data_IF_396995940037
#
_entry.id   IF_396995940037
#
_cell.length_a   1.000
_cell.length_b   1.000
_cell.length_c   1.000
_cell.angle_alpha   90.00
_cell.angle_beta   90.00
_cell.angle_gamma   90.00
#
_symmetry.space_group_name_H-M   'P 1'
#
loop_
_entity.id
_entity.type
_entity.pdbx_description
1 polymer ?
#
# COMPACT_ATOMS: atom_id res chain seq x y z
N UNK A 1 18.39 -19.08 -18.23
CA UNK A 1 17.09 -19.35 -17.48
C UNK A 1 16.87 -17.85 -16.73
N UNK A 2 15.64 -17.53 -17.84
CA UNK A 2 15.00 -16.38 -17.09
C UNK A 2 14.64 -17.20 -15.82
N UNK A 3 14.85 -16.97 -14.53
CA UNK A 3 14.36 -16.88 -13.49
C UNK A 3 12.72 -16.50 -13.17
N UNK A 4 12.09 -16.92 -13.16
CA UNK A 4 10.27 -15.64 -13.13
C UNK A 4 10.59 -15.22 -11.89
N UNK A 5 11.37 -13.95 -11.57
CA UNK A 5 11.57 -13.24 -10.45
C UNK A 5 10.14 -13.01 -9.86
N UNK A 6 9.82 -12.89 -8.69
CA UNK A 6 8.85 -12.57 -8.19
C UNK A 6 7.82 -11.00 -8.59
N UNK A 7 6.68 -10.71 -8.92
CA UNK A 7 6.44 -8.96 -9.52
C UNK A 7 6.85 -8.65 -9.03
N UNK A 8 7.10 -7.48 -8.77
CA UNK A 8 7.74 -6.24 -8.45
C UNK A 8 5.97 -5.73 -7.48
N UNK A 9 6.79 -5.61 -6.43
CA UNK A 9 5.46 -4.94 -5.14
C UNK A 9 6.18 -3.64 -5.08
N UNK A 10 4.47 -2.98 -4.36
CA UNK A 10 3.96 -1.35 -4.61
C UNK A 10 3.40 -1.64 -2.68
N UNK A 11 4.37 -1.35 -1.78
CA UNK A 11 3.46 -1.59 -0.45
C UNK A 11 2.92 -0.08 -0.32
N UNK A 12 1.64 -0.18 -0.12
CA UNK A 12 0.73 1.24 -0.02
C UNK A 12 -0.10 1.46 1.47
N UNK A 13 -0.18 2.36 2.01
CA UNK A 13 -0.85 2.43 2.87
C UNK A 13 -2.31 3.84 2.47
N UNK A 14 -3.47 3.68 2.70
CA UNK A 14 -4.37 4.21 2.58
C UNK A 14 -4.65 6.07 3.64
N UNK A 15 -3.64 5.30 4.47
CA UNK A 15 -3.08 6.33 5.78
C UNK A 15 -2.73 7.12 5.37
N UNK A 16 -1.31 6.99 4.41
CA UNK A 16 0.01 7.95 4.12
C UNK A 16 -0.25 8.97 3.07
N UNK A 17 -0.02 10.01 3.47
CA UNK A 17 -0.24 10.67 2.37
C UNK A 17 0.91 10.66 1.16
N UNK A 18 2.34 9.94 1.78
CA UNK A 18 3.55 9.93 0.63
C UNK A 18 3.09 8.69 -0.21
N UNK A 19 2.18 7.86 -0.01
CA UNK A 19 1.96 6.60 -0.43
C UNK A 19 0.51 7.14 -1.43
N UNK A 20 -0.29 8.15 -1.10
CA UNK A 20 -1.28 8.86 -1.92
C UNK A 20 -0.43 9.68 -3.10
N UNK A 21 0.74 10.49 -2.73
CA UNK A 21 1.73 11.09 -3.74
C UNK A 21 2.42 9.99 -4.74
N UNK A 22 2.77 9.06 -4.59
CA UNK A 22 3.40 7.65 -5.27
C UNK A 22 2.22 7.39 -5.73
N UNK A 23 1.24 7.34 -5.64
CA UNK A 23 0.44 6.18 -6.18
C UNK A 23 -0.43 7.29 -7.30
N UNK A 24 -0.44 8.84 -7.39
CA UNK A 24 -0.52 9.45 -8.06
C UNK A 24 0.64 9.93 -9.26
N UNK A 25 1.77 9.90 -9.02
CA UNK A 25 3.01 10.00 -9.60
C UNK A 25 3.02 8.89 -10.50
N UNK A 26 2.65 7.26 -9.78
CA UNK A 26 2.89 6.34 -10.53
C UNK A 26 1.94 6.48 -11.61
N UNK A 27 0.41 6.92 -11.42
CA UNK A 27 -0.19 6.68 -12.21
C UNK A 27 -0.66 7.66 -13.79
N UNK A 28 -0.05 8.92 -13.24
CA UNK A 28 0.15 10.10 -14.19
C UNK A 28 1.42 10.25 -15.25
N UNK A 29 2.51 9.35 -14.38
CA UNK A 29 3.91 9.52 -15.75
C UNK A 29 4.65 7.98 -15.63
N UNK A 30 4.31 6.85 -15.27
CA UNK A 30 4.63 5.51 -14.84
C UNK A 30 3.52 4.54 -15.18
N UNK A 31 2.68 4.64 -16.04
CA UNK A 31 1.60 3.73 -15.74
C UNK A 31 1.66 2.58 -16.63
N UNK A 32 2.90 2.01 -17.55
CA UNK A 32 3.54 0.58 -17.44
C UNK A 32 3.82 0.33 -16.56
N UNK A 33 4.73 1.20 -15.34
CA UNK A 33 5.20 0.66 -14.29
C UNK A 33 3.78 0.23 -13.06
N UNK A 34 3.06 0.69 -12.65
CA UNK A 34 1.93 1.25 -11.95
C UNK A 34 1.02 0.03 -12.40
N UNK A 35 0.36 -0.49 -14.08
CA UNK A 35 0.26 -1.62 -14.35
C UNK A 35 0.92 -3.26 -14.15
N UNK A 36 2.71 -3.14 -14.00
CA UNK A 36 3.03 -4.04 -13.65
C UNK A 36 3.40 -4.17 -11.86
N UNK A 37 3.35 -3.72 -11.28
CA UNK A 37 3.38 -3.84 -9.60
C UNK A 37 2.06 -4.60 -9.37
N UNK A 38 2.67 -5.22 -7.89
CA UNK A 38 1.22 -5.86 -7.27
C UNK A 38 1.22 -5.36 -6.13
N UNK A 39 0.15 -4.38 -5.96
CA UNK A 39 -0.37 -3.18 -5.20
C UNK A 39 -0.72 -3.74 -3.69
N UNK A 40 0.06 -3.92 -2.67
CA UNK A 40 -0.25 -4.46 -1.32
C UNK A 40 -0.05 -3.98 -0.21
N UNK A 41 -1.24 -3.83 0.59
CA UNK A 41 -1.58 -2.40 1.67
C UNK A 41 -0.87 -3.06 2.57
N UNK A 42 -0.65 -1.45 3.17
CA UNK A 42 -0.26 -1.56 4.63
C UNK A 42 -0.46 -1.24 5.63
N UNK A 43 -1.07 -1.98 7.25
CA UNK A 43 -1.71 -0.85 7.78
C UNK A 43 -1.54 -1.51 9.02
N UNK A 44 -1.93 -0.60 10.44
CA UNK A 44 -1.87 -1.21 11.44
C UNK A 44 -3.02 -1.76 11.89
N UNK A 45 -2.93 -3.18 11.91
CA UNK A 45 -3.81 -4.08 12.82
C UNK A 45 -4.22 -3.69 14.30
N UNK A 46 -5.58 -3.55 14.11
CA UNK A 46 -6.28 -4.30 15.03
C UNK A 46 -6.31 -5.12 15.60
N UNK A 47 -6.28 -5.34 17.30
CA UNK A 47 -5.94 -6.50 18.02
C UNK A 47 -6.19 -7.95 17.41
N UNK A 48 -7.18 -8.39 16.54
CA UNK A 48 -8.35 -9.28 16.10
C UNK A 48 -6.77 -9.46 14.82
N UNK A 49 -6.31 -8.69 14.28
CA UNK A 49 -5.16 -8.78 13.19
C UNK A 49 -3.84 -9.07 13.35
N UNK A 50 -3.57 -8.34 14.79
CA UNK A 50 -2.26 -8.58 15.44
C UNK A 50 -2.40 -10.23 15.77
N UNK A 51 -3.20 -10.67 16.22
CA UNK A 51 -3.48 -12.05 16.43
C UNK A 51 -3.06 -13.08 15.54
N UNK A 52 -3.71 -12.84 14.35
CA UNK A 52 -3.57 -13.59 13.76
C UNK A 52 -2.16 -13.25 12.84
N UNK A 53 -1.57 -12.40 12.67
CA UNK A 53 -0.60 -12.15 12.03
C UNK A 53 1.17 -12.91 12.68
N UNK A 54 0.25 -12.65 14.60
CA UNK A 54 1.25 -13.45 15.58
C UNK A 54 1.02 -14.81 15.33
N UNK A 55 0.09 -15.71 14.97
CA UNK A 55 0.02 -16.53 14.98
C UNK A 55 0.91 -17.54 13.17
N UNK A 56 1.05 -16.64 12.34
CA UNK A 56 1.65 -16.40 11.21
C UNK A 56 2.80 -16.41 11.21
N UNK A 57 3.71 -16.11 12.45
CA UNK A 57 4.60 -15.82 13.34
C UNK A 57 5.53 -14.42 12.90
N UNK A 58 4.76 -13.17 12.50
CA UNK A 58 4.63 -12.05 12.23
C UNK A 58 4.79 -11.10 13.25
N UNK A 59 5.30 -9.61 13.26
CA UNK A 59 4.92 -8.80 14.24
C UNK A 59 5.57 -7.42 13.09
N UNK A 60 4.22 -6.86 13.53
CA UNK A 60 4.06 -5.82 12.26
C UNK A 60 5.27 -4.70 12.66
N UNK A 61 5.93 -4.02 11.88
CA UNK A 61 7.00 -3.59 11.76
C UNK A 61 6.97 -1.71 12.09
N UNK A 62 6.10 -1.51 12.87
CA UNK A 62 5.76 -0.09 13.06
C UNK A 62 5.51 0.57 14.02
N UNK A 63 6.26 1.76 14.47
CA UNK A 63 6.29 2.40 15.53
C UNK A 63 5.79 3.69 15.24
N UNK A 64 4.80 3.98 16.56
CA UNK A 64 4.32 5.65 16.58
C UNK A 64 4.88 6.59 16.31
N UNK A 65 4.94 7.48 15.34
CA UNK A 65 5.27 8.49 14.87
C UNK A 65 5.55 9.78 15.84
N UNK A 66 6.64 10.10 16.31
CA UNK A 66 6.78 11.59 16.92
C UNK A 66 6.29 12.12 17.23
N UNK A 67 5.90 13.39 17.87
CA UNK A 67 5.08 14.62 17.44
C UNK A 67 5.68 15.56 16.94
N UNK A 68 7.03 15.43 16.82
CA UNK A 68 7.91 16.38 16.16
C UNK A 68 8.29 15.79 14.23
N UNK A 69 8.39 14.41 13.99
CA UNK A 69 8.36 13.87 12.67
C UNK A 69 6.47 14.06 12.08
N UNK A 70 5.25 14.25 13.07
CA UNK A 70 4.42 14.41 12.71
C UNK A 70 4.46 15.64 11.77
N UNK A 71 4.49 16.30 12.76
CA UNK A 71 4.54 18.12 12.63
C UNK A 71 5.21 18.35 11.29
N UNK A 72 6.53 17.73 10.96
CA UNK A 72 7.78 17.58 9.33
C UNK A 72 6.60 16.94 8.51
N UNK A 73 5.76 16.17 8.73
CA UNK A 73 5.63 15.59 7.63
C UNK A 73 3.89 16.11 7.25
N UNK A 74 3.56 16.90 7.96
CA UNK A 74 1.86 18.06 7.64
C UNK A 74 2.66 19.06 6.77
N UNK A 75 4.19 19.87 7.12
CA UNK A 75 4.77 20.62 6.43
C UNK A 75 5.13 20.31 5.09
N UNK A 76 6.09 18.82 5.21
CA UNK A 76 6.19 18.52 3.90
C UNK A 76 5.60 18.20 2.41
N UNK A 77 4.19 17.55 2.89
CA UNK A 77 3.24 17.15 2.35
C UNK A 77 2.57 18.52 1.60
N UNK A 78 2.47 19.26 2.72
CA UNK A 78 1.86 20.57 1.81
C UNK A 78 3.26 21.29 0.94
N UNK A 79 4.35 21.52 1.06
CA UNK A 79 5.69 21.36 0.63
C UNK A 79 4.96 20.75 -1.45
N UNK A 80 4.91 19.65 -0.72
CA UNK A 80 5.07 18.64 -2.36
C UNK A 80 3.52 18.84 -3.33
N UNK A 81 2.25 19.06 -2.45
CA UNK A 81 1.24 19.12 -3.18
C UNK A 81 0.88 20.63 -3.46
N UNK A 82 1.62 21.82 -3.15
CA UNK A 82 2.10 22.95 -3.53
C UNK A 82 2.69 23.17 -5.04
N UNK A 83 4.03 22.26 -4.92
CA UNK A 83 4.81 22.59 -6.14
C UNK A 83 4.38 21.58 -7.16
N UNK A 84 3.41 20.49 -6.55
CA UNK A 84 2.71 20.15 -7.87
C UNK A 84 1.14 20.22 -8.32
N UNK A 85 0.52 21.61 -7.69
CA UNK A 85 -0.55 22.11 -8.11
C UNK A 85 -1.73 21.51 -7.41
N UNK A 86 -1.09 20.09 -6.15
CA UNK A 86 -2.57 19.28 -5.90
C UNK A 86 -3.09 20.27 -4.69
N UNK A 87 -4.54 20.43 -4.96
CA UNK A 87 -5.59 20.99 -3.70
C UNK A 87 -5.77 19.63 -3.15
N UNK A 88 -5.88 19.52 -1.80
CA UNK A 88 -5.79 18.74 -0.63
C UNK A 88 -6.21 19.31 0.83
N UNK A 89 -7.12 17.81 1.43
CA UNK A 89 -7.79 18.36 2.55
C UNK A 89 -7.52 17.10 3.73
N UNK A 90 -6.63 18.12 4.67
CA UNK A 90 -6.48 17.03 6.04
C UNK A 90 -7.68 16.31 6.31
N UNK A 91 -7.12 15.08 6.04
CA UNK A 91 -8.33 14.37 7.02
C UNK A 91 -8.49 13.74 8.43
N UNK A 92 -9.66 14.18 9.30
CA UNK A 92 -9.45 13.99 10.85
C UNK A 92 -10.02 12.33 11.42
N UNK A 93 -8.96 11.65 11.57
CA UNK A 93 -9.27 10.57 12.01
C UNK A 93 -9.64 10.61 13.33
N UNK A 94 -10.62 9.90 13.92
CA UNK A 94 -10.94 9.76 15.80
C UNK A 94 -10.68 8.62 16.52
N UNK A 95 -10.97 7.92 16.12
CA UNK A 95 -11.06 6.50 16.47
C UNK A 95 -10.25 5.38 15.22
N UNK A 96 -9.16 5.53 14.35
CA UNK A 96 -9.15 4.95 13.17
C UNK A 96 -9.13 3.33 13.67
N UNK A 97 -9.66 2.66 12.43
CA UNK A 97 -10.01 1.09 12.30
C UNK A 97 -9.48 1.04 10.75
N UNK A 98 -8.19 0.67 10.62
CA UNK A 98 -7.39 0.62 9.11
C UNK A 98 -8.15 -0.98 8.51
N UNK A 99 -8.29 -1.65 9.03
CA UNK A 99 -9.37 -3.02 8.10
C UNK A 99 -10.44 -2.16 7.50
N UNK A 100 -10.94 -1.61 8.08
CA UNK A 100 -12.44 -0.78 7.38
C UNK A 100 -11.32 -0.55 5.58
N UNK A 101 -11.00 0.22 5.68
CA UNK A 101 -10.38 0.72 4.17
C UNK A 101 -9.58 -0.41 3.30
N UNK A 102 -8.78 -0.88 3.82
CA UNK A 102 -7.66 -1.80 3.46
C UNK A 102 -7.99 -3.36 2.95
N UNK A 103 -8.98 -3.98 4.10
CA UNK A 103 -9.93 -4.78 3.64
C UNK A 103 -10.94 -5.05 2.86
N UNK A 104 -11.57 -3.58 2.97
CA UNK A 104 -12.60 -3.21 1.51
C UNK A 104 -11.83 -3.14 0.38
N UNK A 105 -10.84 -2.81 0.77
CA UNK A 105 -9.55 -3.19 -0.72
C UNK A 105 -9.59 -4.30 -1.23
N UNK A 106 -9.05 -5.07 -0.56
CA UNK A 106 -9.20 -6.26 -1.10
C UNK A 106 -10.72 -7.22 -1.30
N UNK A 107 -11.81 -6.85 -1.13
CA UNK A 107 -13.09 -7.03 -1.46
C UNK A 107 -13.33 -6.26 -2.67
N UNK A 108 -13.37 -5.04 -2.87
CA UNK A 108 -12.97 -4.68 -4.26
C UNK A 108 -12.09 -4.93 -4.97
N UNK A 109 -11.09 -5.62 -5.15
CA UNK A 109 -9.57 -6.57 -5.96
C UNK A 109 -10.00 -7.66 -5.90
N UNK A 110 -11.05 -8.46 -5.22
CA UNK A 110 -11.51 -9.80 -5.30
C UNK A 110 -12.57 -9.69 -6.92
N UNK A 111 -13.07 -8.00 -6.87
CA UNK A 111 -14.23 -7.94 -8.11
C UNK A 111 -14.04 -7.26 -8.84
N UNK A 112 -12.43 -6.89 -9.53
CA UNK A 112 -11.47 -6.78 -10.13
C UNK A 112 -11.23 -5.19 -10.53
N UNK A 113 -12.21 -4.14 -9.00
CA UNK A 113 -12.06 -3.05 -9.01
C UNK A 113 -11.43 -2.13 -7.91
N UNK A 114 -9.98 -3.47 -7.56
CA UNK A 114 -9.42 -2.59 -6.76
C UNK A 114 -8.30 -1.54 -6.92
N UNK A 115 -8.24 -1.23 -8.04
CA UNK A 115 -7.58 0.01 -8.95
C UNK A 115 -8.62 1.83 -8.51
N UNK A 116 -9.87 1.30 -8.72
CA UNK A 116 -11.21 2.25 -8.76
C UNK A 116 -11.26 2.11 -7.47
N UNK A 117 -11.16 1.57 -6.47
CA UNK A 117 -10.94 1.79 -4.95
C UNK A 117 -10.26 2.45 -4.46
N UNK A 118 -9.00 1.75 -4.69
CA UNK A 118 -7.90 2.88 -3.90
C UNK A 118 -7.96 4.55 -4.76
N UNK A 119 -8.39 4.53 -5.96
CA UNK A 119 -8.36 5.70 -6.79
C UNK A 119 -9.73 6.72 -5.67
N UNK A 120 -11.12 6.11 -5.34
CA UNK A 120 -11.81 6.54 -4.69
C UNK A 120 -11.76 6.57 -2.98
N UNK A 121 -10.94 6.06 -2.70
CA UNK A 121 -10.91 6.13 -1.27
C UNK A 121 -9.82 7.36 -1.19
N UNK A 122 -8.67 7.51 -2.17
CA UNK A 122 -7.73 8.30 -1.49
C UNK A 122 -8.15 9.70 -2.34
N UNK A 123 -9.12 9.68 -2.94
CA UNK A 123 -10.31 10.49 -3.15
C UNK A 123 -10.82 11.19 -1.99
N UNK A 124 -11.56 10.86 -1.39
CA UNK A 124 -12.55 10.93 -0.25
C UNK A 124 -11.63 10.85 0.69
N UNK A 125 -10.69 10.59 1.40
CA UNK A 125 -9.68 10.80 2.31
C UNK A 125 -8.78 12.11 2.17
N UNK A 126 -8.10 12.37 1.08
CA UNK A 126 -6.98 13.43 0.52
C UNK A 126 -7.64 14.42 0.12
N UNK A 127 -8.38 14.20 -0.94
CA UNK A 127 -9.24 15.64 -1.66
C UNK A 127 -10.42 16.06 -0.83
N UNK A 128 -11.27 14.84 -0.26
CA UNK A 128 -12.35 15.80 0.50
C UNK A 128 -12.36 15.86 2.16
N UNK A 129 -11.36 15.20 2.31
CA UNK A 129 -10.85 15.02 3.78
C UNK A 129 -11.86 14.08 4.53
N UNK A 130 -12.04 13.23 4.03
CA UNK A 130 -13.47 12.32 4.72
C UNK A 130 -12.56 11.07 5.18
N UNK A 131 -13.17 10.60 6.51
CA UNK A 131 -12.39 9.48 7.50
C UNK A 131 -13.04 8.57 6.45
N UNK A 132 -12.51 7.48 6.04
CA UNK A 132 -12.11 6.43 5.38
C UNK A 132 -12.76 4.88 6.21
N UNK A 133 -12.40 5.18 7.73
CA UNK A 133 -12.35 4.20 8.99
C UNK A 133 -13.64 4.12 9.19
N UNK A 134 -14.40 5.19 8.99
CA UNK A 134 -15.84 5.25 8.65
C UNK A 134 -16.80 4.23 7.93
N UNK A 135 -17.33 3.21 8.16
CA UNK A 135 -17.90 2.45 6.99
C UNK A 135 -19.01 2.60 6.35
N UNK A 136 -19.49 4.05 6.89
CA UNK A 136 -20.59 4.66 5.54
C UNK A 136 -20.02 5.56 4.60
N UNK A 137 -18.81 5.98 4.74
CA UNK A 137 -18.02 5.99 3.47
C UNK A 137 -17.69 5.49 2.82
N UNK A 138 -16.94 3.90 3.27
CA UNK A 138 -16.64 2.59 2.45
C UNK A 138 -18.02 2.29 1.29
N UNK A 139 -19.05 2.21 2.18
CA UNK A 139 -20.50 1.89 1.57
C UNK A 139 -20.83 2.69 0.42
N UNK A 140 -20.36 4.13 0.30
CA UNK A 140 -20.74 5.41 -0.35
C UNK A 140 -19.45 4.75 -1.86
N UNK A 141 -18.37 4.90 -1.19
CA UNK A 141 -17.40 3.78 -2.26
C UNK A 141 -17.86 2.37 -3.23
N UNK A 142 -18.56 1.68 -2.63
CA UNK A 142 -19.47 0.75 -2.97
C UNK A 142 -20.10 1.08 -3.74
N UNK A 143 -21.03 1.72 -3.52
CA UNK A 143 -22.05 2.48 -4.39
C UNK A 143 -21.74 3.20 -5.24
N UNK A 144 -20.72 3.69 -5.39
CA UNK A 144 -20.24 4.63 -6.62
C UNK A 144 -19.25 3.84 -7.89
N UNK A 145 -18.74 2.62 -7.48
CA UNK A 145 -17.85 1.50 -8.18
C UNK A 145 -18.86 0.53 -8.66
N UNK A 146 -20.34 0.44 -7.82
CA UNK A 146 -21.46 -0.27 -8.55
C UNK A 146 -21.31 -1.72 -7.84
N UNK A 147 -20.54 -1.77 -6.92
CA UNK A 147 -19.90 -3.00 -5.97
C UNK A 147 -21.38 -2.96 -4.48
N UNK A 148 -21.50 -4.16 -4.37
CA UNK A 148 -22.57 -3.99 -3.04
C UNK A 148 -21.98 -3.36 -1.70
N UNK A 149 -22.69 -2.42 -1.64
CA UNK A 149 -22.15 -1.11 -0.50
C UNK A 149 -22.11 -1.91 1.04
N UNK A 150 -23.12 -3.07 1.51
CA UNK A 150 -22.94 -3.56 2.68
C UNK A 150 -21.77 -4.76 2.61
N UNK A 151 -21.37 -5.32 1.55
CA UNK A 151 -20.40 -5.98 1.36
C UNK A 151 -18.77 -5.42 1.85
N UNK A 152 -18.93 -3.89 1.31
CA UNK A 152 -17.72 -3.48 1.41
C UNK A 152 -17.34 -2.72 2.57
N UNK A 153 -18.81 -2.31 3.28
CA UNK A 153 -19.09 -2.05 4.59
C UNK A 153 -18.61 -2.55 5.77
N UNK A 154 -18.58 -4.11 5.55
CA UNK A 154 -18.71 -5.49 6.13
C UNK A 154 -17.56 -5.95 5.96
N UNK A 155 -16.61 -5.21 5.25
CA UNK A 155 -15.39 -6.35 4.63
C UNK A 155 -14.63 -6.88 6.06
N UNK A 156 -14.11 -5.81 6.76
CA UNK A 156 -13.34 -5.88 8.08
C UNK A 156 -13.60 -7.13 9.21
N UNK A 157 -15.18 -7.61 8.76
CA UNK A 157 -15.94 -8.49 10.12
C UNK A 157 -16.14 -9.68 9.08
N UNK A 158 -15.30 -10.09 7.68
CA UNK A 158 -15.38 -11.16 6.97
C UNK A 158 -13.99 -11.94 7.57
N UNK A 159 -14.10 -12.84 8.27
CA UNK A 159 -13.22 -13.72 8.76
C UNK A 159 -12.10 -14.13 7.58
N UNK A 160 -12.27 -14.63 6.47
CA UNK A 160 -11.30 -14.62 5.38
C UNK A 160 -10.72 -13.62 4.79
N UNK A 161 -11.42 -12.27 4.84
CA UNK A 161 -10.54 -10.91 4.36
C UNK A 161 -9.81 -10.94 5.58
N UNK A 162 -9.92 -10.83 6.97
CA UNK A 162 -8.91 -10.98 8.12
C UNK A 162 -7.77 -11.72 7.55
N UNK A 163 -8.32 -12.89 8.02
CA UNK A 163 -6.80 -13.72 7.19
C UNK A 163 -5.93 -13.82 5.93
N UNK A 164 -6.71 -13.32 5.19
CA UNK A 164 -5.91 -12.75 4.14
C UNK A 164 -5.27 -11.48 4.30
N UNK A 165 -5.79 -10.47 4.73
CA UNK A 165 -5.12 -9.15 5.57
C UNK A 165 -3.61 -9.71 6.45
N UNK A 166 -4.00 -10.53 7.18
CA UNK A 166 -2.34 -11.20 8.18
C UNK A 166 -1.60 -11.54 7.40
N UNK A 167 -1.73 -12.16 6.23
CA UNK A 167 -0.93 -13.06 4.88
C UNK A 167 0.21 -11.83 4.71
N UNK A 168 -0.61 -10.60 4.21
CA UNK A 168 -0.54 -9.54 3.52
C UNK A 168 0.58 -8.39 4.06
N UNK A 169 0.55 -8.71 5.68
CA UNK A 169 1.04 -8.06 6.86
C UNK A 169 2.36 -9.06 7.05
N UNK A 170 2.30 -10.34 7.23
CA UNK A 170 3.23 -11.32 7.22
C UNK A 170 4.36 -10.84 5.65
N UNK A 171 3.83 -10.90 4.69
CA UNK A 171 4.36 -10.57 3.51
C UNK A 171 5.24 -9.18 3.57
N UNK A 172 4.47 -8.43 5.00
CA UNK A 172 5.74 -6.93 5.00
C UNK A 172 6.33 -7.17 6.33
N UNK A 173 6.44 -8.11 6.83
CA UNK A 173 7.86 -8.58 7.61
C UNK A 173 8.25 -9.01 6.80
N UNK A 174 8.22 -10.27 6.07
CA UNK A 174 9.13 -10.98 5.08
C UNK A 174 9.95 -9.97 4.13
N UNK A 175 9.02 -9.37 3.74
CA UNK A 175 10.31 -8.56 2.90
C UNK A 175 10.81 -7.17 3.21
N UNK A 176 11.03 -7.37 4.96
CA UNK A 176 11.53 -5.85 5.75
C UNK A 176 10.86 -4.72 5.44
N UNK A 177 9.49 -4.80 5.13
CA UNK A 177 9.09 -3.40 4.80
C UNK A 177 8.23 -2.65 6.52
N UNK A 178 9.03 -1.47 6.60
CA UNK A 178 9.48 -0.91 8.13
C UNK A 178 8.39 0.72 8.35
N UNK A 179 7.81 0.52 6.77
CA UNK A 179 6.64 2.01 6.50
C UNK A 179 6.50 2.07 4.76
N UNK A 180 5.78 3.12 4.29
CA UNK A 180 5.38 3.29 3.01
C UNK A 180 5.58 4.61 2.74
N UNK A 181 5.35 5.03 1.90
CA UNK A 181 5.56 3.88 0.32
C UNK A 181 6.77 3.28 0.20
N UNK A 182 6.75 1.97 -0.30
CA UNK A 182 7.99 1.06 0.03
C UNK A 182 7.81 -0.01 -1.32
N UNK A 183 8.79 0.24 -2.61
CA UNK A 183 8.78 -1.26 -3.23
C UNK A 183 9.87 -1.88 -3.36
N UNK A 184 9.38 -3.33 -3.87
CA UNK A 184 10.56 -4.54 -3.70
C UNK A 184 10.27 -5.27 -4.91
N UNK A 185 11.50 -5.21 -6.00
CA UNK A 185 11.54 -6.25 -7.25
C UNK A 185 12.92 -7.15 -6.56
N UNK A 186 12.49 -8.62 -6.19
CA UNK A 186 13.65 -9.21 -5.83
C UNK A 186 14.02 -9.10 -4.62
N UNK A 187 15.41 -8.69 -4.20
CA UNK A 187 16.15 -8.44 -3.69
C UNK A 187 16.21 -7.27 -3.44
N UNK A 188 15.89 -5.59 -4.40
CA UNK A 188 16.06 -4.63 -4.32
C UNK A 188 14.70 -3.99 -3.63
N UNK A 189 15.07 -2.94 -3.04
CA UNK A 189 14.33 -2.31 -1.93
C UNK A 189 14.38 -0.79 -2.21
N UNK A 190 13.32 -0.23 -2.13
CA UNK A 190 13.02 1.40 -2.63
C UNK A 190 12.08 1.86 -1.30
N UNK A 191 12.58 2.82 -0.45
CA UNK A 191 11.71 3.57 0.51
C UNK A 191 11.34 4.79 0.28
N UNK A 192 10.60 5.51 -0.03
CA UNK A 192 9.76 7.05 -0.11
C UNK A 192 9.00 7.23 -1.37
N UNK A 193 8.84 8.24 -1.50
CA UNK A 193 8.09 8.94 -2.90
C UNK A 193 9.09 9.14 -3.51
N UNK A 194 10.22 9.86 -2.16
CA UNK A 194 12.06 10.27 -3.22
C UNK A 194 12.76 8.84 -3.96
N UNK A 195 12.36 7.46 -3.59
CA UNK A 195 13.15 6.81 -4.46
C UNK A 195 11.94 5.87 -5.27
N UNK A 196 11.45 6.77 -5.68
CA UNK A 196 9.90 6.23 -6.72
C UNK A 196 11.29 6.52 -8.15
N UNK A 197 11.27 7.24 -8.74
CA UNK A 197 12.53 7.25 -9.66
C UNK A 197 13.62 6.78 -9.95
N UNK A 198 13.72 5.72 -8.95
CA UNK A 198 14.37 5.37 -8.74
C UNK A 198 14.47 3.55 -9.20
N UNK A 199 13.02 3.57 -8.29
CA UNK A 199 12.58 1.52 -8.63
C UNK A 199 11.86 1.83 -10.10
N UNK A 200 11.81 2.96 -10.42
CA UNK A 200 11.33 3.06 -12.09
C UNK A 200 12.25 2.75 -12.63
N UNK A 201 13.30 3.15 -12.79
CA UNK A 201 14.63 3.09 -13.56
C UNK A 201 15.02 1.79 -13.39
N UNK A 202 15.21 0.86 -12.38
CA UNK A 202 15.49 0.22 -12.19
C UNK A 202 14.53 -0.92 -12.75
N UNK A 203 12.97 -1.03 -12.59
CA UNK A 203 12.27 -1.79 -13.56
C UNK A 203 12.58 -2.04 -15.01
N UNK A 204 12.54 -0.94 -15.57
CA UNK A 204 13.06 -0.38 -16.55
C UNK A 204 14.04 -0.98 -17.74
N UNK A 205 14.96 -1.02 -16.67
CA UNK A 205 16.95 -1.48 -17.06
C UNK A 205 16.34 -2.88 -17.24
N UNK A 206 15.75 -3.69 -16.24
CA UNK A 206 15.40 -4.87 -16.51
C UNK A 206 14.71 -5.73 -17.51
N UNK A 207 13.87 -4.85 -17.99
CA UNK A 207 12.68 -5.15 -18.79
C UNK A 207 13.40 -4.61 -20.62
N UNK A 208 14.16 -4.01 -20.36
CA UNK A 208 15.43 -3.83 -21.93
C UNK A 208 16.15 -5.39 -22.47
N UNK A 209 15.77 -6.21 -21.82
CA UNK A 209 16.16 -7.07 -22.61
C UNK A 209 15.02 -8.06 -23.61
N UNK A 210 14.00 -8.07 -23.24
CA UNK A 210 12.35 -8.33 -23.65
C UNK A 210 11.25 -7.22 -24.08
N UNK A 211 11.68 -6.00 -23.83
CA UNK A 211 10.74 -5.30 -24.52
C UNK A 211 9.34 -4.71 -23.75
N UNK A 212 8.86 -5.48 -22.93
CA UNK A 212 8.17 -4.60 -22.06
C UNK A 212 7.73 -5.65 -20.41
N UNK A 213 7.79 -4.63 -19.84
CA UNK A 213 6.91 -4.80 -18.00
C UNK A 213 6.19 -5.87 -18.05
N UNK A 214 6.36 -7.15 -17.27
CA UNK A 214 5.59 -7.99 -17.22
C UNK A 214 4.04 -7.74 -16.71
N UNK A 215 3.08 -8.12 -17.02
CA UNK A 215 1.75 -7.70 -16.46
C UNK A 215 1.87 -7.85 -14.54
N UNK A 216 0.85 -7.77 -13.77
CA UNK A 216 1.32 -8.58 -12.05
C UNK A 216 0.47 -9.78 -12.51
N UNK A 217 1.40 -10.75 -11.77
CA UNK A 217 0.52 -11.93 -11.60
C UNK A 217 -0.31 -11.91 -10.99
N UNK A 218 -1.17 -12.91 -10.84
CA UNK A 218 -2.29 -13.15 -9.74
C UNK A 218 -2.03 -13.49 -8.28
N UNK A 219 -2.16 -13.30 -7.28
CA UNK A 219 -1.67 -13.52 -5.64
C UNK A 219 -1.38 -15.32 -6.16
N UNK A 220 0.01 -15.31 -6.44
CA UNK A 220 0.72 -16.80 -6.19
C UNK A 220 1.27 -16.44 -4.59
N UNK A 221 0.15 -17.36 -3.66
CA UNK A 221 1.08 -18.23 -2.42
C UNK A 221 1.55 -19.32 -2.69
N UNK A 222 3.12 -18.57 -2.71
CA UNK A 222 4.38 -19.43 -2.99
C UNK A 222 5.54 -19.06 -2.56
N UNK A 223 5.91 -19.74 -1.36
CA UNK A 223 6.86 -19.79 -0.43
C UNK A 223 8.40 -20.10 -1.02
N UNK A 224 9.01 -19.47 -2.06
CA UNK A 224 10.04 -19.26 -2.58
C UNK A 224 11.30 -19.08 -1.37
N UNK A 225 12.21 -19.81 -1.39
CA UNK A 225 13.02 -19.70 -0.17
C UNK A 225 13.93 -18.24 -0.39
N UNK A 226 14.26 -17.05 0.44
CA UNK A 226 14.30 -16.18 0.56
C UNK A 226 15.97 -16.20 1.39
N UNK A 227 16.69 -14.82 0.11
CA UNK A 227 17.69 -14.61 0.70
C UNK A 227 18.00 -13.36 1.28
N UNK A 228 17.94 -13.14 2.41
CA UNK A 228 17.98 -11.88 3.17
C UNK A 228 19.87 -11.35 3.29
N UNK A 229 20.18 -9.87 2.76
CA UNK A 229 21.29 -9.55 2.93
C UNK A 229 21.03 -8.75 4.46
N UNK A 230 21.85 -9.80 5.16
CA UNK A 230 22.00 -9.06 6.31
C UNK A 230 23.10 -7.71 7.21
N UNK A 231 23.55 -7.55 5.62
CA UNK A 231 24.59 -6.56 5.56
C UNK A 231 24.51 -5.22 6.82
N UNK A 232 25.58 -5.06 7.79
CA UNK A 232 25.14 -3.86 8.80
C UNK A 232 24.89 -2.57 8.42
N UNK A 233 24.01 -2.25 7.70
CA UNK A 233 23.91 -0.74 7.54
C UNK A 233 24.21 0.33 8.64
N UNK A 234 25.24 0.82 8.65
CA UNK A 234 25.56 1.82 9.77
C UNK A 234 24.82 2.95 9.90
N UNK A 235 24.38 2.61 11.45
CA UNK A 235 22.86 3.56 11.72
C UNK A 235 23.50 5.07 11.25
N UNK A 236 22.45 5.75 10.50
CA UNK A 236 22.06 7.34 10.62
C UNK A 236 20.82 7.33 10.41
N UNK A 237 20.34 8.10 11.59
CA UNK A 237 18.26 8.38 11.78
C UNK A 237 18.26 9.39 10.62
#
# INVERSE_FOLDING_TARGET
MSGSGRAPRFYFSLRSPYSWLAYRELLERHPDVAGAVEWRPFFEPDGTSERLLAELGGSFPYTAMSRAKHLYVLQDVRRLTDARGIAFRWPVDRDPVWEVPHLAYLRALRGGLGPQFVAAAYRARWEQGRDICDRTVIAGIGAELGLDPAELAGASDDPELRRQGALLLKDICDDGVFGVPFFVQGFNRFWGLDRLPDFVAHLRARAGGDGALPPPAAPAVGLGARAVDDGHAGGCG
#
